data_IF_134714648573
#
_entry.id   IF_134714648573
#
_cell.length_a   1.000
_cell.length_b   1.000
_cell.length_c   1.000
_cell.angle_alpha   90.00
_cell.angle_beta   90.00
_cell.angle_gamma   90.00
#
_symmetry.space_group_name_H-M   'P 1'
#
loop_
_entity.id
_entity.type
_entity.pdbx_description
1 polymer ?
#
# COMPACT_ATOMS: atom_id res chain seq x y z
N UNK A 1 25.28 -35.49 -40.56
CA UNK A 1 23.86 -34.16 -40.15
C UNK A 1 23.90 -34.69 -38.36
N UNK A 2 24.08 -34.20 -38.07
CA UNK A 2 24.19 -33.77 -36.62
C UNK A 2 22.96 -34.08 -35.68
N UNK A 3 22.90 -35.29 -35.24
CA UNK A 3 21.60 -36.06 -34.27
C UNK A 3 21.79 -34.95 -32.93
N UNK A 4 23.19 -34.52 -32.74
CA UNK A 4 23.41 -33.88 -31.09
C UNK A 4 23.42 -32.96 -30.79
N UNK A 5 22.53 -32.08 -32.10
CA UNK A 5 21.89 -30.36 -31.36
C UNK A 5 20.61 -30.72 -30.72
N UNK A 6 20.00 -31.14 -30.92
CA UNK A 6 18.35 -32.01 -30.97
C UNK A 6 17.85 -32.33 -29.63
N UNK A 7 19.17 -32.99 -28.94
CA UNK A 7 19.31 -33.55 -27.95
C UNK A 7 19.41 -32.47 -26.61
N UNK A 8 20.23 -32.28 -27.04
CA UNK A 8 20.03 -30.97 -26.03
C UNK A 8 19.20 -29.88 -25.61
N UNK A 9 18.01 -29.42 -26.45
CA UNK A 9 16.98 -28.49 -26.34
C UNK A 9 15.78 -29.44 -26.09
N UNK A 10 15.97 -30.83 -25.63
CA UNK A 10 14.23 -31.24 -25.25
C UNK A 10 14.00 -31.22 -24.14
N UNK A 11 14.85 -30.76 -22.89
CA UNK A 11 14.50 -30.59 -21.57
C UNK A 11 14.40 -29.33 -20.84
N UNK A 12 13.99 -28.17 -21.47
CA UNK A 12 13.92 -27.23 -21.02
C UNK A 12 12.62 -27.30 -20.75
N UNK A 13 12.00 -28.01 -19.59
CA UNK A 13 10.93 -27.68 -19.17
C UNK A 13 10.39 -26.30 -19.04
N UNK A 14 9.31 -25.46 -19.16
CA UNK A 14 8.89 -24.32 -19.17
C UNK A 14 8.51 -23.91 -17.56
N UNK A 15 9.86 -23.45 -17.19
CA UNK A 15 10.01 -23.05 -15.59
C UNK A 15 8.71 -21.90 -16.02
N UNK A 16 7.27 -22.75 -14.86
CA UNK A 16 6.16 -21.69 -15.19
C UNK A 16 6.61 -20.26 -14.35
N UNK A 17 7.02 -19.67 -15.02
CA UNK A 17 7.50 -18.02 -14.40
C UNK A 17 6.16 -18.09 -12.97
N UNK A 18 6.02 -18.49 -12.36
CA UNK A 18 5.31 -18.19 -11.27
C UNK A 18 4.32 -17.06 -11.50
N UNK A 19 3.27 -16.92 -11.48
CA UNK A 19 2.25 -15.83 -11.58
C UNK A 19 2.45 -15.01 -10.23
N UNK A 20 3.04 -14.15 -10.57
CA UNK A 20 3.35 -12.94 -9.03
C UNK A 20 2.05 -12.63 -9.08
N UNK A 21 0.98 -12.84 -8.56
CA UNK A 21 -0.01 -12.49 -7.95
C UNK A 21 0.32 -11.06 -7.03
N UNK A 22 0.39 -10.20 -7.83
CA UNK A 22 0.72 -8.64 -7.25
C UNK A 22 -1.19 -8.56 -6.70
N UNK A 23 -1.04 -8.84 -5.49
CA UNK A 23 -2.44 -8.70 -4.69
C UNK A 23 -2.39 -7.57 -4.40
N UNK A 24 -2.89 -6.40 -5.73
CA UNK A 24 -2.91 -4.75 -5.28
C UNK A 24 -4.00 -4.47 -4.11
N UNK A 25 -3.95 -4.73 -3.00
CA UNK A 25 -4.50 -4.01 -2.00
C UNK A 25 -4.18 -2.60 -1.84
N UNK A 26 -3.99 -1.81 -3.12
CA UNK A 26 -4.00 -0.48 -3.19
C UNK A 26 -5.13 0.19 -3.22
N UNK A 27 -5.46 1.08 -1.79
CA UNK A 27 -6.46 2.17 -1.90
C UNK A 27 -6.27 2.93 -3.01
N UNK A 28 -7.06 3.29 -3.76
CA UNK A 28 -7.10 4.45 -4.96
C UNK A 28 -8.11 5.72 -4.59
N UNK A 29 -7.38 6.92 -4.91
CA UNK A 29 -7.88 8.37 -4.58
C UNK A 29 -7.81 8.91 -5.09
N UNK A 30 -9.36 9.31 -6.16
CA UNK A 30 -9.33 10.82 -6.99
C UNK A 30 -9.16 11.76 -6.52
N UNK A 31 -8.10 12.52 -6.58
CA UNK A 31 -7.56 13.40 -6.16
C UNK A 31 -7.85 14.96 -6.91
N UNK A 32 -8.12 15.03 -8.46
CA UNK A 32 -8.63 15.51 -8.69
C UNK A 32 -9.90 16.04 -9.74
N UNK A 33 -10.20 16.93 -10.16
CA UNK A 33 -11.99 17.07 -11.46
C UNK A 33 -11.15 16.34 -12.36
N UNK A 34 -10.11 15.81 -12.87
CA UNK A 34 -10.01 15.05 -14.53
C UNK A 34 -10.21 13.55 -14.25
N UNK A 35 -10.60 12.72 -15.40
CA UNK A 35 -10.05 11.46 -15.12
C UNK A 35 -8.46 10.89 -14.64
N UNK A 36 -8.31 9.97 -14.30
CA UNK A 36 -6.58 9.42 -13.98
C UNK A 36 -6.30 10.22 -12.85
N UNK A 37 -6.32 11.36 -12.52
CA UNK A 37 -6.04 12.08 -11.47
C UNK A 37 -6.06 11.37 -10.12
N UNK A 38 -5.62 10.08 -9.97
CA UNK A 38 -5.90 9.24 -8.73
C UNK A 38 -4.13 9.43 -7.96
N UNK A 39 -4.62 8.96 -6.72
CA UNK A 39 -3.12 8.52 -5.73
C UNK A 39 -3.43 7.34 -5.31
N UNK A 40 -2.51 6.45 -5.44
CA UNK A 40 -2.73 4.79 -4.83
C UNK A 40 -1.99 4.90 -3.29
N UNK A 41 -2.71 4.08 -2.22
CA UNK A 41 -1.87 3.54 -1.00
C UNK A 41 -2.16 2.21 -1.21
N UNK A 42 -1.10 1.55 -1.07
CA UNK A 42 -0.17 0.58 -1.11
C UNK A 42 -1.23 -0.07 0.57
N UNK A 43 -1.57 -0.64 0.74
CA UNK A 43 -1.79 -0.98 2.59
C UNK A 43 -1.45 -2.66 2.33
N UNK A 44 -0.39 -2.75 3.03
CA UNK A 44 -0.02 -3.92 3.99
C UNK A 44 -1.20 -5.03 4.63
N UNK A 45 -1.45 -6.73 4.43
CA UNK A 45 -2.29 -6.95 5.16
C UNK A 45 -2.43 -7.19 6.61
N UNK A 46 -3.11 -6.92 7.51
CA UNK A 46 -3.40 -6.67 8.22
C UNK A 46 -3.99 -7.90 9.40
N UNK A 47 -4.20 -9.13 8.59
CA UNK A 47 -4.52 -10.05 9.53
C UNK A 47 -3.63 -11.16 10.03
N UNK A 48 -4.37 -11.56 11.68
CA UNK A 48 -3.48 -12.26 12.34
C UNK A 48 -2.60 -13.41 11.62
N UNK A 49 -2.56 -13.95 10.60
CA UNK A 49 -2.04 -14.78 10.10
C UNK A 49 -1.14 -13.92 8.74
N UNK A 50 -1.14 -13.23 8.50
CA UNK A 50 0.26 -12.07 7.79
C UNK A 50 1.02 -11.17 8.93
N UNK A 51 0.15 -11.23 10.04
CA UNK A 51 1.42 -10.38 11.37
C UNK A 51 1.96 -11.06 11.51
N UNK A 52 3.61 -10.40 12.18
CA UNK A 52 4.11 -11.19 13.06
C UNK A 52 5.11 -12.38 12.16
N UNK A 53 4.97 -12.28 11.02
CA UNK A 53 5.72 -13.05 10.28
C UNK A 53 7.38 -12.86 10.17
N UNK A 54 8.06 -14.23 9.92
CA UNK A 54 9.33 -14.19 9.90
C UNK A 54 10.90 -14.10 10.98
N UNK A 55 9.79 -14.30 12.18
CA UNK A 55 10.65 -14.36 13.30
C UNK A 55 10.80 -15.36 13.49
N UNK A 56 12.16 -15.75 13.67
CA UNK A 56 12.54 -17.22 14.33
C UNK A 56 12.32 -17.53 15.79
N UNK A 57 11.36 -18.30 15.67
CA UNK A 57 10.63 -18.74 17.39
C UNK A 57 11.27 -20.54 17.50
N UNK A 58 11.07 -20.64 18.41
CA UNK A 58 11.78 -22.66 19.02
C UNK A 58 10.36 -23.19 19.14
N UNK A 59 9.04 -22.36 19.29
CA UNK A 59 7.88 -23.12 18.89
C UNK A 59 7.44 -23.14 17.37
N UNK A 60 8.26 -22.61 16.94
CA UNK A 60 7.46 -23.03 15.78
C UNK A 60 6.66 -22.27 14.53
N UNK A 61 6.24 -21.01 15.68
CA UNK A 61 5.08 -20.14 15.57
C UNK A 61 5.43 -19.16 13.98
N UNK A 62 4.88 -19.14 13.40
CA UNK A 62 4.77 -18.63 11.74
C UNK A 62 4.23 -16.96 11.83
N UNK A 63 3.03 -17.22 12.51
CA UNK A 63 2.43 -15.85 12.86
C UNK A 63 1.57 -15.09 13.82
N UNK A 64 1.46 -14.49 14.13
CA UNK A 64 0.50 -13.84 14.90
C UNK A 64 -0.48 -14.71 15.23
N UNK A 65 -1.52 -15.52 14.29
CA UNK A 65 -2.76 -16.36 14.27
C UNK A 65 -2.12 -18.01 15.19
N UNK A 66 -0.85 -18.14 15.28
CA UNK A 66 -0.36 -19.18 15.70
C UNK A 66 0.06 -19.27 17.31
N UNK A 67 0.11 -18.27 17.80
CA UNK A 67 0.60 -18.04 19.19
C UNK A 67 -0.21 -18.86 20.39
N UNK A 68 0.85 -19.30 21.28
CA UNK A 68 0.09 -19.85 22.14
C UNK A 68 0.92 -19.87 23.54
N UNK A 69 0.74 -19.37 24.60
CA UNK A 69 1.14 -19.10 25.85
C UNK A 69 1.03 -20.30 27.11
N UNK A 70 0.59 -21.49 26.93
CA UNK A 70 0.81 -22.60 28.07
C UNK A 70 2.25 -23.41 28.25
N UNK A 71 3.38 -22.89 28.08
CA UNK A 71 4.48 -22.57 28.46
C UNK A 71 5.76 -21.79 28.41
N UNK A 72 6.74 -21.64 29.29
CA UNK A 72 7.63 -20.41 29.31
C UNK A 72 8.04 -19.88 27.97
N UNK A 73 8.49 -21.23 27.20
CA UNK A 73 9.03 -21.12 25.94
C UNK A 73 8.35 -20.31 24.88
N UNK A 74 7.11 -20.91 24.75
CA UNK A 74 5.85 -20.39 23.84
C UNK A 74 5.66 -18.66 24.39
N UNK A 75 5.65 -18.47 25.74
CA UNK A 75 5.26 -17.08 26.32
C UNK A 75 6.16 -16.10 25.76
N UNK A 76 7.73 -16.41 25.44
CA UNK A 76 8.90 -16.12 25.23
C UNK A 76 8.48 -15.49 23.56
N UNK A 77 8.61 -16.84 23.03
CA UNK A 77 8.06 -16.54 21.30
C UNK A 77 7.33 -15.84 20.70
N UNK A 78 5.50 -15.88 22.01
CA UNK A 78 4.39 -14.94 21.77
C UNK A 78 5.26 -13.92 21.86
N UNK A 79 5.84 -13.34 22.97
CA UNK A 79 6.28 -11.69 23.05
C UNK A 79 7.23 -11.28 22.02
N UNK A 80 7.65 -12.11 21.21
CA UNK A 80 8.89 -11.83 19.42
C UNK A 80 7.63 -11.77 18.67
N UNK A 81 6.83 -12.51 18.39
CA UNK A 81 5.98 -12.07 17.49
C UNK A 81 4.73 -11.20 17.63
N UNK A 82 4.80 -10.84 19.07
CA UNK A 82 3.87 -9.61 19.19
C UNK A 82 4.44 -8.39 18.70
N UNK A 83 5.45 -8.48 19.22
CA UNK A 83 6.73 -7.12 19.33
C UNK A 83 7.01 -6.57 17.34
N UNK A 84 7.11 -7.70 16.69
CA UNK A 84 7.42 -7.94 15.24
C UNK A 84 5.94 -7.58 14.71
N UNK A 85 4.89 -7.66 15.58
CA UNK A 85 3.59 -7.50 14.49
C UNK A 85 3.12 -5.80 15.09
N UNK A 86 3.59 -5.49 16.36
CA UNK A 86 3.11 -4.21 16.78
C UNK A 86 4.56 -3.03 16.07
N UNK A 87 5.46 -3.61 16.04
CA UNK A 87 6.49 -3.20 14.48
C UNK A 87 5.84 -2.55 13.26
N UNK A 88 5.08 -3.55 12.53
CA UNK A 88 4.59 -4.16 11.30
C UNK A 88 3.13 -2.72 11.41
N UNK A 89 2.58 -3.09 12.13
CA UNK A 89 1.06 -1.56 12.57
C UNK A 89 2.08 -0.04 12.78
N UNK A 90 2.95 -0.32 13.69
CA UNK A 90 3.50 1.03 13.38
C UNK A 90 3.95 1.62 12.44
N UNK A 91 4.95 0.72 11.21
CA UNK A 91 5.16 1.10 10.27
C UNK A 91 4.02 1.63 9.40
N UNK A 92 3.25 0.72 8.85
CA UNK A 92 1.93 0.91 8.40
C UNK A 92 1.04 1.98 8.32
N UNK A 93 0.93 2.18 10.27
CA UNK A 93 -0.14 3.45 10.33
C UNK A 93 1.13 4.85 9.84
N UNK A 94 2.52 4.73 10.09
CA UNK A 94 3.61 5.32 10.06
C UNK A 94 3.25 6.07 8.19
N UNK A 95 2.98 4.97 7.38
CA UNK A 95 2.90 5.02 6.18
C UNK A 95 1.55 6.32 5.52
N UNK A 96 0.23 5.68 6.17
CA UNK A 96 -0.51 6.24 6.50
C UNK A 96 -0.49 7.85 6.56
N UNK A 97 0.09 7.91 7.77
CA UNK A 97 0.24 9.25 8.16
C UNK A 97 0.81 10.14 7.42
N UNK A 98 2.28 9.90 6.53
CA UNK A 98 3.12 10.09 5.15
C UNK A 98 1.88 10.31 4.06
N UNK A 99 1.35 9.91 3.63
CA UNK A 99 0.29 9.90 2.81
C UNK A 99 -0.66 10.77 2.73
N UNK A 100 -1.36 10.54 4.14
CA UNK A 100 -1.77 12.16 4.84
C UNK A 100 -1.68 13.36 4.31
N UNK A 101 -0.64 12.92 5.02
CA UNK A 101 -0.09 14.68 4.98
C UNK A 101 0.90 15.29 3.39
N UNK A 102 1.69 14.05 3.06
CA UNK A 102 2.15 14.42 1.84
C UNK A 102 1.48 14.70 0.74
N UNK A 103 0.23 13.90 0.86
CA UNK A 103 -0.40 13.52 -0.63
C UNK A 103 -1.64 14.56 -0.77
N UNK A 104 -2.09 14.14 0.52
CA UNK A 104 -4.14 14.51 0.75
C UNK A 104 -4.21 16.22 1.51
N UNK A 105 -3.21 16.35 2.14
CA UNK A 105 -3.61 17.84 2.74
C UNK A 105 -2.27 18.98 2.04
N UNK A 106 -1.69 18.76 0.86
CA UNK A 106 -0.78 18.89 0.31
C UNK A 106 -2.43 19.16 -1.24
N UNK A 107 -2.86 18.30 -1.76
CA UNK A 107 -4.13 18.45 -2.50
C UNK A 107 -4.97 19.25 -2.11
N UNK A 108 -5.49 19.11 -1.06
CA UNK A 108 -6.64 20.14 -0.46
C UNK A 108 -6.47 21.40 -0.20
N UNK A 109 -5.09 21.89 -0.11
CA UNK A 109 -4.32 22.93 0.13
C UNK A 109 -4.74 23.81 -1.41
N UNK A 110 -4.36 23.12 -2.36
CA UNK A 110 -4.39 23.33 -3.52
C UNK A 110 -5.50 23.70 -4.36
N UNK A 111 -6.77 22.41 -3.68
CA UNK A 111 -8.10 22.69 -4.39
C UNK A 111 -8.35 23.95 -3.49
N UNK A 112 -8.39 24.67 -2.66
CA UNK A 112 -8.69 25.64 -2.02
C UNK A 112 -8.18 26.89 -2.36
N UNK A 113 -6.62 26.50 -3.24
CA UNK A 113 -5.97 27.71 -3.93
C UNK A 113 -7.25 27.83 -5.15
N UNK A 114 -6.86 26.70 -6.18
CA UNK A 114 -7.87 27.06 -7.32
C UNK A 114 -9.53 27.22 -6.88
N UNK A 115 -9.95 26.65 -5.91
CA UNK A 115 -11.41 27.35 -5.65
C UNK A 115 -11.70 29.33 -5.24
N UNK A 116 -10.74 29.71 -4.43
CA UNK A 116 -10.49 30.70 -4.25
C UNK A 116 -10.15 31.93 -5.38
N UNK A 117 -9.46 31.62 -6.82
CA UNK A 117 -9.31 32.02 -7.84
C UNK A 117 -10.54 32.09 -8.79
N UNK A 118 -11.25 30.72 -8.85
CA UNK A 118 -12.58 30.54 -9.55
C UNK A 118 -13.29 32.01 -9.06
N UNK A 119 -13.35 31.86 -7.50
CA UNK A 119 -14.32 32.71 -7.49
C UNK A 119 -13.95 34.17 -7.51
N UNK A 120 -12.65 34.48 -7.20
CA UNK A 120 -11.80 35.77 -7.84
C UNK A 120 -12.55 36.29 -9.22
N UNK A 121 -12.78 35.12 -9.87
CA UNK A 121 -12.59 35.33 -11.58
C UNK A 121 -13.45 35.52 -11.69
N UNK A 122 -14.81 34.83 -11.36
CA UNK A 122 -16.49 34.92 -10.96
C UNK A 122 -17.02 36.17 -10.70
N UNK A 123 -16.27 36.91 -9.40
CA UNK A 123 -16.73 38.07 -8.97
C UNK A 123 -16.33 39.10 -10.00
N UNK A 124 -15.05 38.99 -10.70
CA UNK A 124 -14.41 40.24 -11.50
C UNK A 124 -15.69 39.91 -12.63
N UNK A 125 -16.10 38.92 -13.28
CA UNK A 125 -16.85 39.20 -14.42
C UNK A 125 -18.48 40.05 -13.89
N UNK A 126 -18.83 39.16 -12.96
CA UNK A 126 -19.94 39.94 -12.46
C UNK A 126 -19.99 41.35 -12.04
N UNK A 127 -18.87 41.71 -11.76
CA UNK A 127 -18.83 42.93 -12.00
C UNK A 127 -18.74 43.98 -12.71
N UNK A 128 -17.76 43.40 -13.55
CA UNK A 128 -17.81 44.08 -15.23
C UNK A 128 -19.28 44.07 -15.98
N UNK A 129 -20.02 43.01 -15.86
CA UNK A 129 -21.14 43.18 -16.16
C UNK A 129 -22.08 44.31 -15.50
N UNK A 130 -22.07 44.65 -14.25
CA UNK A 130 -22.67 45.80 -13.87
C UNK A 130 -22.07 46.87 -14.02
N UNK A 131 -20.77 46.85 -14.65
CA UNK A 131 -20.68 48.49 -15.06
C UNK A 131 -20.78 48.42 -16.43
N UNK A 132 -21.60 47.77 -17.73
CA UNK A 132 -21.98 47.95 -19.05
C UNK A 132 -23.29 48.14 -18.67
N UNK A 133 -24.08 47.56 -17.88
CA UNK A 133 -25.38 48.79 -17.21
C UNK A 133 -25.65 49.99 -16.90
#
# INVERSE_FOLDING_TARGET
MNQTTQAAMGNLSPVKAGTVSLSQNALIFQIGSNAEQTTSLALRNMRTNSLGTGVDTESGFRSLAEIDVTGPIKAQDTMRVLDRALEEVSSTRGEIGAFQKNNLESNLNYLRIAHENVMRSESVIRDADMAEE
#
